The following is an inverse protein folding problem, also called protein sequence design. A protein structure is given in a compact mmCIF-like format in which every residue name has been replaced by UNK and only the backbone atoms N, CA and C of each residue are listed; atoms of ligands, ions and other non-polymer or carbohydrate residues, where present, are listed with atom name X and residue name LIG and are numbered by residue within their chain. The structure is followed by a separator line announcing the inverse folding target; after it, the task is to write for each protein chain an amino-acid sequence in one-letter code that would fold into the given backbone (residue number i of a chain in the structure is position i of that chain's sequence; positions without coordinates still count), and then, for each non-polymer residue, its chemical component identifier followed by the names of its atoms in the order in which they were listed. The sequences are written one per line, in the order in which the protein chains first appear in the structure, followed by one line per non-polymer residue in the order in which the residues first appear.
data_IF_249243076761
#
_entry.id   IF_249243076761
#
_cell.length_a   1.000
_cell.length_b   1.000
_cell.length_c   1.000
_cell.angle_alpha   90.00
_cell.angle_beta   90.00
_cell.angle_gamma   90.00
#
_symmetry.space_group_name_H-M   'P 1'
#
loop_
_entity.id
_entity.type
_entity.pdbx_description
1 polymer ?
#
# COMPACT_ATOMS: atom_id res chain seq x y z
N UNK A 1 -1.50 -15.11 -12.52
CA UNK A 1 -0.74 -15.65 -13.59
C UNK A 1 -0.03 -16.72 -14.01
N UNK A 2 -0.07 -17.53 -15.16
CA UNK A 2 0.74 -18.85 -15.36
C UNK A 2 2.13 -18.66 -15.81
N UNK A 3 3.10 -18.57 -14.98
CA UNK A 3 4.62 -18.77 -15.62
C UNK A 3 5.28 -20.17 -15.18
N UNK A 4 5.32 -20.71 -16.20
CA UNK A 4 6.27 -21.86 -16.27
C UNK A 4 5.44 -22.93 -16.25
N UNK A 5 3.54 -23.09 -16.13
CA UNK A 5 3.10 -24.01 -15.88
C UNK A 5 2.76 -23.99 -14.36
N UNK A 6 3.33 -22.93 -13.50
CA UNK A 6 2.60 -22.72 -12.12
C UNK A 6 1.61 -21.53 -12.14
N UNK A 7 0.91 -21.60 -11.44
CA UNK A 7 0.02 -20.40 -10.77
C UNK A 7 0.61 -19.39 -9.86
N UNK A 8 0.89 -18.34 -10.25
CA UNK A 8 0.98 -17.74 -8.58
C UNK A 8 -0.24 -17.30 -8.20
N UNK A 9 -0.07 -17.45 -6.70
CA UNK A 9 -1.20 -17.15 -5.82
C UNK A 9 -0.76 -15.81 -5.21
N UNK A 10 -2.35 -14.79 -5.11
CA UNK A 10 -2.00 -14.33 -4.64
C UNK A 10 -3.73 -13.64 -3.41
N UNK A 11 -3.86 -13.14 -2.90
CA UNK A 11 -5.24 -13.06 -2.07
C UNK A 11 -4.70 -11.49 -2.36
N UNK A 12 -5.87 -10.64 -3.05
CA UNK A 12 -5.91 -9.13 -3.85
C UNK A 12 -6.98 -8.46 -3.12
N UNK A 13 -6.68 -7.36 -2.49
CA UNK A 13 -8.25 -6.41 -2.46
C UNK A 13 -8.08 -5.32 -3.46
N UNK A 14 -9.36 -4.78 -4.82
CA UNK A 14 -9.84 -4.59 -5.37
C UNK A 14 -10.48 -2.97 -4.98
N UNK A 15 -10.18 -2.35 -5.71
CA UNK A 15 -11.02 -0.97 -6.12
C UNK A 15 -11.76 -0.53 -7.13
N UNK A 16 -12.85 -1.07 -7.34
CA UNK A 16 -13.41 -1.14 -9.03
C UNK A 16 -12.26 -2.39 -9.78
N UNK A 17 -11.55 -1.58 -10.59
CA UNK A 17 -10.33 -2.30 -11.27
C UNK A 17 -9.08 -2.45 -10.90
N UNK A 18 -8.83 -1.06 -10.24
CA UNK A 18 -7.81 -1.21 -9.00
C UNK A 18 -7.39 -2.28 -8.24
N UNK A 19 -6.34 -3.15 -8.18
CA UNK A 19 -5.53 -3.38 -7.07
C UNK A 19 -4.82 -2.52 -5.98
N UNK A 20 -5.90 -2.55 -5.28
CA UNK A 20 -5.05 -1.54 -3.41
C UNK A 20 -4.45 -2.63 -2.72
N UNK A 21 -4.46 -3.92 -2.59
CA UNK A 21 -3.24 -4.09 -2.35
C UNK A 21 -3.41 -5.74 -2.49
N UNK A 22 -2.14 -6.16 -2.07
CA UNK A 22 -1.73 -8.05 -2.83
C UNK A 22 -1.27 -8.28 -1.12
N UNK A 23 -1.47 -9.79 -0.59
CA UNK A 23 -0.66 -10.65 -0.13
C UNK A 23 0.48 -11.03 -0.56
N UNK A 24 0.76 -10.76 -2.38
CA UNK A 24 1.80 -11.62 -3.17
C UNK A 24 3.17 -10.11 -3.17
N UNK A 25 2.85 -9.08 -3.09
CA UNK A 25 3.17 -8.14 -2.87
C UNK A 25 4.72 -8.03 -2.82
N UNK A 26 5.08 -8.76 -1.88
CA UNK A 26 7.00 -8.87 -1.54
C UNK A 26 7.49 -10.37 -1.44
N UNK A 27 6.47 -11.13 -1.38
CA UNK A 27 6.50 -12.58 -1.90
C UNK A 27 6.05 -13.49 -2.99
N UNK A 28 6.71 -13.45 -3.82
CA UNK A 28 5.56 -14.26 -5.29
C UNK A 28 5.61 -15.70 -4.63
N UNK A 29 4.41 -16.47 -4.17
CA UNK A 29 3.98 -17.59 -4.18
C UNK A 29 3.40 -18.30 -5.12
N UNK A 30 3.97 -19.57 -5.73
CA UNK A 30 3.53 -20.37 -6.88
C UNK A 30 2.95 -21.67 -6.71
N UNK A 31 1.86 -22.14 -7.22
CA UNK A 31 1.44 -22.79 -6.40
C UNK A 31 1.45 -24.23 -8.08
N UNK A 32 1.67 -25.41 -7.87
CA UNK A 32 1.60 -26.63 -8.83
C UNK A 32 0.38 -26.57 -9.60
N UNK A 33 -0.78 -26.85 -9.01
CA UNK A 33 -2.30 -27.07 -8.99
C UNK A 33 -3.20 -25.66 -8.94
N UNK A 34 -3.50 -25.77 -6.93
CA UNK A 34 -4.48 -24.86 -6.59
C UNK A 34 -3.85 -23.92 -5.79
N UNK A 35 -3.99 -22.41 -5.65
CA UNK A 35 -3.84 -21.96 -4.58
C UNK A 35 -5.34 -21.96 -3.23
N UNK A 36 -5.02 -21.96 -2.00
CA UNK A 36 -5.75 -22.25 -1.07
C UNK A 36 -6.01 -21.63 0.09
N UNK A 37 -6.99 -20.15 0.06
CA UNK A 37 -7.19 -19.58 1.55
C UNK A 37 -7.32 -20.26 2.49
N UNK A 38 -7.26 -20.09 3.67
CA UNK A 38 -7.78 -20.91 4.66
C UNK A 38 -7.74 -19.92 6.07
N UNK A 39 -8.50 -19.85 7.11
CA UNK A 39 -8.51 -19.20 8.27
C UNK A 39 -8.45 -20.17 8.64
N UNK A 40 -7.52 -20.74 9.52
CA UNK A 40 -6.95 -21.79 10.37
C UNK A 40 -7.69 -21.71 11.70
N UNK A 41 -8.27 -23.15 12.08
CA UNK A 41 -9.02 -23.40 13.92
C UNK A 41 -7.72 -22.27 14.72
N UNK A 42 -6.34 -22.09 14.45
CA UNK A 42 -5.85 -21.47 15.30
C UNK A 42 -5.79 -20.11 14.98
N UNK A 43 -6.47 -19.44 14.35
CA UNK A 43 -7.10 -18.55 14.01
C UNK A 43 -5.46 -17.32 13.04
N UNK A 44 -4.91 -18.32 12.51
CA UNK A 44 -4.03 -17.75 11.39
C UNK A 44 -4.87 -17.87 10.15
N UNK A 45 -5.00 -16.60 9.15
CA UNK A 45 -5.21 -16.99 7.47
C UNK A 45 -4.04 -17.00 7.28
N UNK A 46 -4.25 -17.85 5.99
CA UNK A 46 -3.51 -18.47 5.72
C UNK A 46 -3.87 -18.96 3.93
N UNK A 47 -2.68 -18.61 3.21
CA UNK A 47 -2.12 -18.60 1.48
C UNK A 47 -1.74 -20.22 1.48
N UNK A 48 -2.28 -21.35 1.04
CA UNK A 48 -1.10 -22.32 0.91
C UNK A 48 -1.13 -23.10 -0.47
N UNK A 49 -0.44 -23.87 -0.73
CA UNK A 49 -0.48 -24.56 -1.92
C UNK A 49 -1.30 -26.18 -1.77
N UNK A 50 -1.75 -26.94 -2.34
CA UNK A 50 -2.18 -28.36 -2.45
C UNK A 50 -1.23 -29.14 -1.50
N UNK A 51 0.02 -29.00 -1.79
CA UNK A 51 1.13 -29.29 -1.57
C UNK A 51 0.96 -29.37 0.29
N UNK A 52 0.06 -28.35 0.64
CA UNK A 52 -0.01 -27.64 2.26
C UNK A 52 1.66 -26.92 2.22
N UNK A 53 2.28 -26.35 1.64
CA UNK A 53 3.18 -25.39 1.66
C UNK A 53 2.39 -24.32 1.47
N UNK A 54 2.75 -23.50 2.88
CA UNK A 54 2.18 -21.48 3.09
C UNK A 54 2.96 -20.95 2.03
N UNK A 55 2.57 -19.75 1.38
CA UNK A 55 3.57 -18.73 1.04
C UNK A 55 3.22 -17.30 1.67
N UNK A 56 2.23 -17.17 1.93
CA UNK A 56 2.07 -15.74 2.91
C UNK A 56 1.12 -16.40 3.75
N UNK A 57 0.85 -15.96 5.19
CA UNK A 57 -0.09 -15.44 6.14
C UNK A 57 -0.03 -15.05 6.89
N UNK A 58 -1.01 -14.72 7.86
CA UNK A 58 -1.44 -12.97 9.05
C UNK A 58 -0.49 -13.02 9.86
N UNK A 59 -0.05 -13.93 10.47
CA UNK A 59 0.70 -14.29 11.77
C UNK A 59 -0.28 -14.14 13.02
N UNK A 60 -1.57 -14.49 12.80
CA UNK A 60 -2.32 -14.19 14.06
C UNK A 60 -2.92 -15.59 14.66
N UNK A 61 -1.82 -16.56 14.59
CA UNK A 61 -1.81 -17.74 15.42
C UNK A 61 -2.39 -17.82 17.00
N UNK A 62 -3.44 -18.10 17.82
CA UNK A 62 -3.50 -17.85 18.87
C UNK A 62 -4.18 -16.79 19.32
N UNK A 63 -4.45 -15.91 18.22
CA UNK A 63 -5.07 -14.46 18.85
C UNK A 63 -6.20 -14.07 18.72
N UNK A 64 -7.08 -15.52 18.74
CA UNK A 64 -8.73 -16.09 18.65
C UNK A 64 -9.46 -15.16 17.66
N UNK A 65 -8.75 -15.23 16.34
CA UNK A 65 -9.46 -14.84 15.14
C UNK A 65 -9.99 -15.48 14.81
N UNK A 66 -11.75 -15.43 14.66
CA UNK A 66 -12.77 -16.14 14.04
C UNK A 66 -13.39 -15.61 12.27
N UNK A 67 -13.29 -14.34 12.71
CA UNK A 67 -13.69 -13.75 10.71
C UNK A 67 -12.65 -13.13 10.05
N UNK A 68 -12.82 -12.91 8.95
CA UNK A 68 -12.17 -12.05 7.63
C UNK A 68 -13.08 -11.17 7.49
N UNK A 69 -13.00 -9.66 7.08
CA UNK A 69 -13.92 -8.93 6.70
C UNK A 69 -13.25 -8.16 5.34
N UNK A 70 -13.86 -7.70 5.00
CA UNK A 70 -13.24 -5.87 3.81
C UNK A 70 -14.27 -4.77 4.56
N UNK A 71 -13.91 -3.92 5.35
CA UNK A 71 -14.25 -2.79 5.39
C UNK A 71 -14.95 -1.91 4.26
N UNK A 72 -16.15 -1.16 4.36
CA UNK A 72 -16.50 -0.23 3.51
C UNK A 72 -15.06 1.12 2.61
N UNK A 73 -14.33 1.09 3.79
CA UNK A 73 -12.84 1.73 3.38
C UNK A 73 -11.65 0.75 2.27
N UNK A 74 -12.05 -0.26 2.22
CA UNK A 74 -11.26 -1.39 1.58
C UNK A 74 -10.28 -2.10 2.59
N UNK A 75 -10.28 -1.67 3.74
CA UNK A 75 -9.32 -2.71 5.01
C UNK A 75 -9.52 -3.65 4.92
N UNK A 76 -9.30 -4.75 4.89
CA UNK A 76 -9.08 -5.90 4.80
C UNK A 76 -9.09 -6.10 6.50
N UNK A 77 -9.81 -6.71 7.05
CA UNK A 77 -9.53 -7.11 8.89
C UNK A 77 -9.48 -8.63 9.13
N UNK A 78 -8.36 -8.94 10.46
CA UNK A 78 -9.12 -10.26 11.00
C UNK A 78 -9.48 -9.89 12.64
N UNK A 79 -11.21 -10.39 12.77
CA UNK A 79 -11.28 -9.68 13.94
C UNK A 79 -11.54 -10.84 15.00
N UNK A 80 -11.62 -11.06 16.07
CA UNK A 80 -12.14 -11.90 17.14
C UNK A 80 -13.58 -11.49 17.28
N UNK A 81 -13.43 -12.77 18.42
CA UNK A 81 -15.27 -12.88 18.22
C UNK A 81 -16.01 -11.49 19.30
N UNK A 82 -14.92 -10.55 20.26
CA UNK A 82 -15.26 -9.35 20.12
C UNK A 82 -15.31 -8.18 19.13
N UNK A 83 -15.03 -8.17 18.02
CA UNK A 83 -14.85 -7.53 17.27
C UNK A 83 -13.79 -6.49 17.58
N UNK A 84 -12.54 -7.05 17.79
CA UNK A 84 -11.42 -6.30 18.16
C UNK A 84 -10.70 -6.71 16.90
N UNK A 85 -9.67 -5.77 15.96
CA UNK A 85 -8.95 -6.15 15.34
C UNK A 85 -7.91 -6.91 15.46
N UNK A 86 -7.22 -7.95 15.14
CA UNK A 86 -6.11 -8.40 15.03
C UNK A 86 -5.22 -8.45 13.85
N UNK A 87 -5.49 -8.25 12.97
CA UNK A 87 -4.62 -7.61 12.18
C UNK A 87 -5.27 -6.61 10.69
N UNK A 88 -4.78 -6.30 10.13
CA UNK A 88 -5.39 -5.56 9.34
C UNK A 88 -4.62 -4.85 7.98
N UNK A 89 -4.81 -4.77 6.40
CA UNK A 89 -3.74 -4.71 5.51
C UNK A 89 -3.35 -3.16 5.70
N UNK A 90 -4.02 -2.15 6.31
CA UNK A 90 -3.52 -1.00 6.12
C UNK A 90 -2.66 -0.71 6.90
N UNK A 91 -1.76 -1.72 7.80
CA UNK A 91 -0.67 -1.99 8.80
C UNK A 91 0.73 -2.53 7.19
N UNK A 92 0.35 -3.01 6.55
CA UNK A 92 1.12 -3.59 5.48
C UNK A 92 0.86 -2.86 3.92
N UNK A 93 1.02 -1.79 3.85
CA UNK A 93 0.38 -1.13 2.45
C UNK A 93 1.26 -2.07 1.63
N UNK A 94 1.26 -1.65 -0.05
CA UNK A 94 1.87 -1.95 -1.44
C UNK A 94 2.34 -0.59 -1.91
N UNK A 95 1.31 -0.92 -3.59
CA UNK A 95 1.60 0.74 -3.96
C UNK A 95 0.60 1.84 -3.72
N UNK A 96 -0.42 1.45 -2.89
CA UNK A 96 -1.48 2.34 -2.96
C UNK A 96 -1.65 2.33 -1.60
N UNK A 97 -2.17 3.70 -1.16
CA UNK A 97 -2.64 3.88 0.08
C UNK A 97 -4.54 4.41 -0.06
N UNK A 98 -5.36 4.15 0.54
CA UNK A 98 -6.54 4.48 0.64
C UNK A 98 -6.79 5.64 1.46
N UNK A 99 -8.08 5.76 1.05
CA UNK A 99 -8.58 6.94 2.10
C UNK A 99 -8.79 6.72 3.66
N UNK A 100 -8.36 7.65 4.65
CA UNK A 100 -8.53 7.10 5.95
C UNK A 100 -7.47 6.36 6.60
N UNK A 101 -6.57 5.92 5.65
CA UNK A 101 -5.18 5.16 5.68
C UNK A 101 -3.98 5.91 6.31
N UNK A 102 -3.31 5.55 7.32
CA UNK A 102 -2.36 6.12 8.30
C UNK A 102 -1.32 5.62 7.32
N UNK A 103 0.01 6.19 7.10
CA UNK A 103 1.73 5.71 6.91
C UNK A 103 2.69 6.47 8.00
N UNK A 104 2.82 5.66 8.75
CA UNK A 104 3.97 6.50 10.26
C UNK A 104 5.08 6.37 9.16
N UNK A 105 5.94 7.52 9.92
CA UNK A 105 7.34 7.31 9.34
C UNK A 105 8.29 5.71 9.55
N UNK A 106 9.05 5.48 8.53
CA UNK A 106 9.67 4.27 7.86
C UNK A 106 8.10 3.33 7.53
N UNK A 107 7.26 3.60 7.37
CA UNK A 107 6.43 2.76 6.37
C UNK A 107 6.79 3.54 4.87
N UNK A 108 6.69 2.84 4.10
CA UNK A 108 6.64 2.80 2.82
C UNK A 108 5.51 2.35 1.76
N UNK A 109 5.76 2.87 0.62
CA UNK A 109 4.74 2.33 -0.57
C UNK A 109 6.08 1.90 -1.24
N UNK A 110 5.65 0.91 -2.03
CA UNK A 110 6.70 0.10 -3.13
C UNK A 110 6.08 -0.38 -4.50
N UNK A 111 6.45 0.50 -5.63
CA UNK A 111 5.91 -0.15 -6.83
C UNK A 111 6.39 -1.86 -6.81
N UNK A 112 5.39 -2.84 -7.72
CA UNK A 112 5.70 -3.90 -8.39
C UNK A 112 6.85 -3.99 -8.98
N UNK A 113 8.60 -4.64 -8.75
CA UNK A 113 9.20 -4.81 -9.81
C UNK A 113 8.95 -6.42 -10.57
N UNK A 114 8.61 -6.33 -11.69
CA UNK A 114 8.17 -7.75 -12.72
C UNK A 114 9.38 -8.48 -13.16
N UNK A 115 10.77 -7.34 -13.28
CA UNK A 115 11.92 -8.35 -13.96
C UNK A 115 13.13 -8.07 -13.75
N UNK A 116 13.10 -6.88 -12.80
CA UNK A 116 14.17 -6.62 -12.18
C UNK A 116 14.81 -6.18 -10.75
N UNK A 117 15.56 -5.74 -10.16
CA UNK A 117 16.03 -5.47 -8.44
C UNK A 117 15.60 -3.53 -8.49
N UNK A 118 14.84 -3.22 -9.58
CA UNK A 118 14.86 -1.50 -9.66
C UNK A 118 12.97 -1.45 -9.41
N UNK A 119 13.32 -1.05 -8.56
CA UNK A 119 11.60 -0.33 -7.63
C UNK A 119 11.55 0.86 -7.01
N UNK A 120 10.48 1.33 -7.45
CA UNK A 120 9.98 2.79 -6.51
C UNK A 120 9.71 2.97 -5.16
N UNK A 121 9.80 3.21 -4.53
CA UNK A 121 8.99 3.89 -2.93
C UNK A 121 8.70 5.02 -2.81
N UNK A 122 7.68 5.43 -2.34
CA UNK A 122 7.10 6.73 -1.47
C UNK A 122 7.58 6.34 0.00
N UNK A 123 8.22 7.27 0.67
CA UNK A 123 8.56 6.94 2.09
C UNK A 123 8.22 8.19 2.85
N UNK A 124 8.06 8.29 4.07
CA UNK A 124 7.58 9.23 5.36
C UNK A 124 8.76 9.17 6.08
N UNK A 125 9.94 10.66 5.88
CA UNK A 125 10.67 10.40 6.59
C UNK A 125 10.41 11.58 7.89
N UNK A 126 11.12 11.53 8.89
CA UNK A 126 11.11 12.25 9.40
C UNK A 126 11.18 14.11 9.38
N UNK A 127 11.64 14.15 8.83
CA UNK A 127 11.92 15.96 8.10
C UNK A 127 10.79 16.17 6.47
N UNK A 128 10.45 15.46 6.11
CA UNK A 128 10.00 15.04 4.74
C UNK A 128 9.22 13.87 4.05
N UNK A 129 8.48 14.37 3.05
CA UNK A 129 7.78 12.76 2.32
C UNK A 129 9.15 12.67 1.05
N UNK A 130 9.22 12.02 0.21
CA UNK A 130 10.53 11.55 -0.57
C UNK A 130 9.61 10.10 -1.31
N UNK A 131 10.09 10.62 -2.74
CA UNK A 131 9.98 9.48 -3.77
C UNK A 131 11.34 8.97 -3.77
N UNK A 132 11.71 7.67 -4.10
CA UNK A 132 12.95 7.21 -4.44
C UNK A 132 12.64 5.75 -5.16
N UNK A 133 13.85 6.36 -5.90
CA UNK A 133 14.54 4.97 -7.09
C UNK A 133 15.56 3.85 -5.86
N UNK A 134 15.33 2.83 -6.35
CA UNK A 134 16.09 1.74 -5.49
C UNK A 134 16.23 1.15 -6.51
N UNK A 135 17.91 0.59 -6.61
CA UNK A 135 18.49 -0.32 -7.20
C UNK A 135 19.82 -0.80 -6.42
N UNK A 136 19.06 -2.12 -6.24
CA UNK A 136 20.40 -2.97 -5.37
C UNK A 136 20.73 -2.76 -4.16
N UNK A 137 21.73 -1.86 -3.86
CA UNK A 137 21.79 -0.88 -2.71
C UNK A 137 21.93 0.29 -2.67
N UNK A 138 21.89 0.42 -3.71
CA UNK A 138 21.31 2.28 -4.26
C UNK A 138 19.97 2.93 -4.40
N UNK A 139 19.87 3.60 -3.46
CA UNK A 139 19.06 4.60 -3.20
C UNK A 139 19.10 5.89 -3.86
N UNK A 140 18.43 6.79 -4.74
CA UNK A 140 17.97 7.98 -5.32
C UNK A 140 16.39 8.73 -4.92
N UNK A 141 16.96 9.93 -4.33
CA UNK A 141 15.77 10.59 -3.89
C UNK A 141 15.51 11.31 -5.17
N UNK A 142 14.54 11.39 -5.90
CA UNK A 142 14.14 12.36 -6.84
C UNK A 142 12.75 13.42 -7.38
N UNK A 143 12.35 13.25 -5.93
CA UNK A 143 11.36 14.28 -5.68
C UNK A 143 11.12 14.58 -4.04
N UNK A 144 10.99 15.51 -3.73
CA UNK A 144 10.60 15.74 -2.08
C UNK A 144 9.48 16.72 -1.94
N UNK A 145 9.32 16.76 -0.59
CA UNK A 145 8.05 17.71 0.08
C UNK A 145 7.63 17.89 1.20
N UNK A 146 8.63 19.10 1.63
CA UNK A 146 9.24 19.46 3.10
C UNK A 146 8.16 19.96 3.50
N UNK A 147 7.08 20.04 4.88
CA UNK A 147 6.05 20.88 5.32
C UNK A 147 6.98 22.31 5.90
N UNK A 148 6.48 23.46 5.14
CA UNK A 148 6.38 24.92 5.20
C UNK A 148 6.87 25.20 7.21
N UNK A 149 8.13 25.63 7.27
CA UNK A 149 8.42 26.51 8.78
C UNK A 149 9.62 25.28 9.11
N UNK A 150 10.48 25.77 10.04
CA UNK A 150 11.28 25.73 10.59
C UNK A 150 10.98 24.59 11.67
N UNK A 151 11.93 23.47 11.46
CA UNK A 151 11.83 22.66 13.08
C UNK A 151 10.48 21.25 13.07
N UNK A 152 9.52 21.65 11.80
CA UNK A 152 8.93 20.77 12.15
C UNK A 152 9.36 18.99 11.52
N UNK A 153 8.96 18.42 12.82
CA UNK A 153 9.03 16.76 12.32
C UNK A 153 7.96 16.09 11.82
N UNK A 154 7.46 15.68 10.83
CA UNK A 154 6.73 14.92 10.07
C UNK A 154 6.36 13.20 11.47
N UNK A 155 5.41 12.97 11.33
CA UNK A 155 5.07 11.94 12.33
C UNK A 155 4.26 10.36 11.38
N UNK A 156 4.00 10.79 10.57
CA UNK A 156 2.72 10.20 9.88
C UNK A 156 2.26 10.73 9.11
N UNK A 157 1.34 10.59 7.51
CA UNK A 157 0.42 11.28 6.72
C UNK A 157 -0.66 10.06 6.94
N UNK A 158 -1.50 11.28 6.57
CA UNK A 158 -3.06 10.68 6.68
C UNK A 158 -3.59 10.93 4.90
N UNK A 159 -3.97 10.14 4.36
CA UNK A 159 -4.95 10.32 2.97
C UNK A 159 -6.83 10.63 3.61
N UNK A 160 -7.03 11.81 3.48
CA UNK A 160 -8.16 12.24 3.52
C UNK A 160 -9.07 13.22 2.20
N UNK A 161 -9.81 13.16 2.41
CA UNK A 161 -11.16 13.68 1.12
C UNK A 161 -10.79 15.43 0.42
N UNK A 162 -9.49 15.74 1.12
CA UNK A 162 -9.04 16.98 0.81
C UNK A 162 -7.26 17.00 0.07
N UNK A 163 -7.06 15.70 0.51
CA UNK A 163 -5.59 15.47 -0.59
C UNK A 163 -4.84 14.35 1.10
N UNK A 164 -3.30 14.65 0.54
CA UNK A 164 -2.44 14.02 1.73
C UNK A 164 -2.07 14.80 2.68
N UNK A 165 -2.24 14.70 3.69
CA UNK A 165 -2.29 15.68 5.28
C UNK A 165 -0.78 15.00 6.00
N UNK A 166 -0.21 15.92 6.26
CA UNK A 166 1.30 15.64 7.28
C UNK A 166 0.71 16.07 8.37
N UNK A 167 1.24 14.99 9.69
CA UNK A 167 0.88 15.52 10.96
C UNK A 167 2.66 15.18 11.17
N UNK A 168 2.13 16.32 12.57
CA UNK A 168 3.49 15.98 13.66
C UNK A 168 3.70 14.90 14.72
N UNK A 169 4.44 14.74 15.69
CA UNK A 169 4.44 13.42 17.12
C UNK A 169 2.91 14.01 17.58
N UNK A 170 3.03 15.52 17.84
CA UNK A 170 1.66 15.96 18.60
C UNK A 170 -0.01 15.53 17.76
N UNK A 171 -0.05 15.26 16.68
CA UNK A 171 -0.88 14.86 15.85
C UNK A 171 -1.80 16.06 15.09
N UNK A 172 -0.69 17.16 15.15
CA UNK A 172 -1.07 18.46 14.66
C UNK A 172 -0.49 18.46 13.01
N UNK A 173 -1.45 18.77 12.49
CA UNK A 173 -1.65 18.82 10.90
C UNK A 173 -0.58 20.26 10.86
N UNK A 174 0.71 19.92 10.26
CA UNK A 174 2.10 20.47 9.51
C UNK A 174 1.86 20.35 8.50
N UNK A 175 1.35 20.02 7.20
CA UNK A 175 1.57 20.44 5.84
C UNK A 175 0.38 19.39 5.24
N UNK A 176 0.37 19.76 3.91
CA UNK A 176 -0.57 19.73 3.13
C UNK A 176 -0.34 19.11 1.39
N UNK A 177 -0.71 18.12 1.08
CA UNK A 177 -0.84 18.49 -0.46
C UNK A 177 -2.38 18.23 -1.42
N UNK A 178 -3.09 19.39 -1.70
CA UNK A 178 -4.09 19.84 -1.74
C UNK A 178 -4.70 19.04 -2.88
N UNK A 179 -5.71 18.16 -2.58
CA UNK A 179 -5.91 17.84 -4.13
C UNK A 179 -7.68 17.30 -3.18
N UNK A 180 -8.85 17.58 -3.92
CA UNK A 180 -10.24 17.24 -4.03
C UNK A 180 -10.52 16.21 -4.45
N UNK A 181 -11.83 15.09 -3.93
CA UNK A 181 -12.04 14.27 -4.52
C UNK A 181 -11.44 12.84 -4.50
N UNK A 182 -10.05 12.63 -4.20
CA UNK A 182 -9.40 11.65 -4.00
C UNK A 182 -10.00 10.20 -3.52
N UNK A 183 -9.91 8.86 -3.90
CA UNK A 183 -10.36 8.02 -3.75
C UNK A 183 -8.62 7.06 -3.29
N UNK A 184 -7.65 7.31 -4.05
CA UNK A 184 -6.48 6.67 -3.55
C UNK A 184 -5.21 7.83 -3.73
N UNK A 185 -4.32 7.58 -3.30
CA UNK A 185 -3.20 7.61 -3.85
C UNK A 185 -2.04 6.43 -3.81
N UNK A 186 -1.38 6.54 -5.17
CA UNK A 186 -0.68 5.47 -5.41
C UNK A 186 1.01 5.66 -6.12
N UNK A 187 2.12 4.71 -5.92
CA UNK A 187 3.27 4.59 -6.96
C UNK A 187 3.24 4.13 -8.23
N UNK A 188 2.95 4.38 -9.23
CA UNK A 188 3.35 4.21 -10.32
C UNK A 188 4.36 2.99 -10.46
N UNK A 189 3.57 1.81 -10.85
CA UNK A 189 4.32 1.01 -11.31
C UNK A 189 5.18 0.62 -12.30
N UNK A 190 5.32 1.61 -13.54
CA UNK A 190 5.95 1.86 -14.42
C UNK A 190 6.47 3.22 -14.66
N UNK A 191 6.41 4.29 -14.26
CA UNK A 191 6.41 5.47 -13.89
C UNK A 191 7.56 6.08 -12.69
N UNK A 192 6.88 5.48 -11.79
CA UNK A 192 7.66 5.34 -10.18
C UNK A 192 6.92 6.74 -9.62
N UNK A 193 5.93 7.98 -10.09
CA UNK A 193 5.57 9.03 -10.43
C UNK A 193 4.34 8.86 -9.27
N UNK A 194 4.33 9.55 -8.00
CA UNK A 194 3.05 9.53 -6.85
C UNK A 194 2.12 10.16 -7.59
N UNK A 195 0.65 9.56 -7.79
CA UNK A 195 -0.45 9.96 -8.14
C UNK A 195 -1.36 10.05 -7.10
N UNK A 196 -2.34 11.06 -7.06
CA UNK A 196 -3.82 11.50 -6.11
C UNK A 196 -4.35 11.23 -7.45
N UNK A 197 -5.64 9.92 -7.02
CA UNK A 197 -6.59 9.80 -7.87
C UNK A 197 -8.02 9.74 -7.68
N UNK A 198 -8.63 10.46 -9.00
CA UNK A 198 -10.00 9.95 -8.17
C UNK A 198 -10.90 9.85 -10.04
N UNK A 199 -12.12 9.39 -9.17
CA UNK A 199 -13.21 8.66 -10.15
C UNK A 199 -13.32 9.50 -11.30
N UNK A 200 -13.10 9.11 -12.53
CA UNK A 200 -13.87 10.08 -13.59
C UNK A 200 -14.69 9.28 -13.99
N UNK A 201 -16.54 9.48 -13.89
CA UNK A 201 -17.90 8.99 -14.17
C UNK A 201 -17.59 8.79 -15.80
N UNK A 202 -17.51 9.98 -16.57
CA UNK A 202 -17.54 10.49 -18.23
C UNK A 202 -16.77 9.01 -18.68
N UNK A 203 -15.58 8.55 -18.03
CA UNK A 203 -14.42 7.58 -18.71
C UNK A 203 -14.64 6.19 -18.05
N UNK A 204 -15.36 6.10 -17.06
CA UNK A 204 -15.47 4.87 -16.13
C UNK A 204 -14.27 4.53 -15.44
N UNK A 205 -13.43 5.66 -15.06
CA UNK A 205 -12.05 4.75 -14.88
C UNK A 205 -11.51 5.88 -13.57
N UNK A 206 -10.83 5.61 -12.71
CA UNK A 206 -9.34 6.48 -11.90
C UNK A 206 -8.49 7.04 -12.93
N UNK A 207 -8.36 8.86 -12.53
CA UNK A 207 -7.62 9.39 -13.51
C UNK A 207 -6.60 9.79 -12.06
N UNK A 208 -5.11 10.14 -12.20
CA UNK A 208 -4.81 10.70 -11.43
C UNK A 208 -4.74 12.49 -11.80
N UNK A 209 -5.42 12.96 -10.74
CA UNK A 209 -5.47 14.78 -10.65
C UNK A 209 -4.56 15.31 -9.89
N UNK A 210 -3.64 14.39 -9.54
CA UNK A 210 -2.38 15.11 -8.74
C UNK A 210 -1.02 14.35 -9.41
N UNK A 211 -0.10 14.83 -9.76
CA UNK A 211 1.22 13.64 -10.07
C UNK A 211 2.27 14.68 -9.32
N UNK A 212 3.03 14.06 -8.80
CA UNK A 212 4.22 14.37 -8.17
C UNK A 212 5.46 15.35 -9.20
N UNK A 213 5.82 14.46 -9.84
CA UNK A 213 6.62 14.47 -11.28
C UNK A 213 5.79 15.05 -11.89
N UNK A 214 5.48 16.78 -12.36
CA UNK A 214 4.78 16.62 -13.99
C UNK A 214 5.54 17.30 -14.87
N UNK A 215 6.51 17.39 -15.18
CA UNK A 215 7.51 18.04 -16.06
C UNK A 215 8.95 17.77 -15.32
N UNK A 216 10.05 17.45 -16.83
CA UNK A 216 11.26 17.29 -16.68
C UNK A 216 12.15 17.84 -15.85
N UNK A 217 11.43 19.16 -15.68
CA UNK A 217 12.54 20.29 -14.96
C UNK A 217 12.59 20.44 -12.95
N UNK A 218 11.43 19.08 -13.15
CA UNK A 218 11.14 18.95 -11.70
C UNK A 218 12.25 17.45 -11.01
N UNK A 219 12.67 16.52 -12.14
CA UNK A 219 13.51 15.84 -11.67
C UNK A 219 15.09 16.44 -11.43
N UNK A 220 15.67 15.97 -10.56
CA UNK A 220 17.39 16.49 -10.27
C UNK A 220 18.68 16.58 -11.03
#
# INVERSE_FOLDING_TARGET
EQEDGRYLCSLQVFLGDVRVWSSGHYTKMYASNKCIIELAKDGDLRLKSSNKHVGWRSGTSGQGVERLEIQSTGNLVLLDAMNLIKWQSFNFPTDVMLSGQRLDVATQLTSFPKVSNLFYSFEVLRDKIALFLNLNKLKYSYWEYKPGGNNKTVNFVRLGPQGLDLFDDNSQRIGRIEQTLIRFLAVGNKTGNLGLYSYKPEKGKFEATFQAVSNTCDLP
#
